data_IF_649387116068
#
_entry.id   IF_649387116068
#
_cell.length_a   1.000
_cell.length_b   1.000
_cell.length_c   1.000
_cell.angle_alpha   90.00
_cell.angle_beta   90.00
_cell.angle_gamma   90.00
#
_symmetry.space_group_name_H-M   'P 1'
#
loop_
_entity.id
_entity.type
_entity.pdbx_description
1 polymer ?
#
# COMPACT_ATOMS: atom_id res chain seq x y z
N UNK A 1 74.98 -19.83 -25.90
CA UNK A 1 74.89 -18.24 -26.53
C UNK A 1 73.59 -18.19 -26.69
N UNK A 2 72.56 -17.00 -25.70
CA UNK A 2 71.14 -16.35 -26.42
C UNK A 2 70.14 -17.02 -26.27
N UNK A 3 69.07 -16.64 -25.17
CA UNK A 3 67.59 -16.21 -25.01
C UNK A 3 66.71 -17.06 -25.92
N UNK A 4 65.73 -17.09 -25.32
CA UNK A 4 64.77 -16.04 -24.35
C UNK A 4 63.45 -17.34 -23.81
N UNK A 5 63.49 -16.36 -22.28
CA UNK A 5 62.42 -17.22 -21.46
C UNK A 5 61.01 -16.44 -22.01
N UNK A 6 59.89 -16.96 -22.49
CA UNK A 6 58.69 -16.55 -22.45
C UNK A 6 57.96 -17.09 -21.54
N UNK A 7 57.51 -16.28 -20.15
CA UNK A 7 56.57 -16.51 -19.25
C UNK A 7 55.32 -15.92 -20.54
N UNK A 8 54.09 -16.86 -20.37
CA UNK A 8 53.27 -16.59 -20.45
C UNK A 8 52.40 -16.17 -19.31
N UNK A 9 52.14 -14.81 -19.43
CA UNK A 9 50.90 -14.01 -18.35
C UNK A 9 49.51 -14.30 -18.97
N UNK A 10 49.08 -15.54 -18.44
CA UNK A 10 47.60 -15.58 -18.61
C UNK A 10 46.77 -14.05 -17.40
N UNK A 11 46.59 -13.30 -17.95
CA UNK A 11 45.77 -11.96 -17.73
C UNK A 11 44.18 -12.48 -17.72
N UNK A 12 43.75 -13.45 -16.75
CA UNK A 12 42.74 -13.56 -16.82
C UNK A 12 41.24 -12.20 -16.39
N UNK A 13 40.96 -11.58 -17.45
CA UNK A 13 40.20 -10.46 -17.37
C UNK A 13 38.86 -11.00 -16.88
N UNK A 14 38.93 -11.07 -15.71
CA UNK A 14 37.56 -11.16 -14.79
C UNK A 14 37.00 -10.06 -15.60
N UNK A 15 35.59 -10.09 -16.53
CA UNK A 15 34.82 -8.61 -16.73
C UNK A 15 33.12 -9.70 -15.66
N UNK A 16 33.78 -8.67 -13.88
CA UNK A 16 32.70 -8.79 -13.47
C UNK A 16 31.93 -8.04 -14.00
N UNK A 17 30.91 -8.62 -15.14
CA UNK A 17 29.54 -7.68 -15.13
C UNK A 17 28.94 -7.38 -13.64
N UNK A 18 29.04 -6.73 -13.45
CA UNK A 18 28.50 -5.57 -12.47
C UNK A 18 27.16 -5.16 -13.07
N UNK A 19 26.00 -5.67 -13.17
CA UNK A 19 24.64 -5.51 -12.98
C UNK A 19 24.42 -4.16 -12.39
N UNK A 20 24.34 -3.14 -12.93
CA UNK A 20 23.96 -1.76 -12.24
C UNK A 20 22.78 -2.07 -10.98
N UNK A 21 23.52 -1.99 -9.85
CA UNK A 21 22.40 -2.20 -9.01
C UNK A 21 21.57 -0.44 -9.44
N UNK A 22 20.16 -1.44 -9.63
CA UNK A 22 19.14 -0.49 -9.63
C UNK A 22 18.97 0.06 -8.15
N UNK A 23 19.69 1.24 -8.25
CA UNK A 23 19.54 2.41 -6.99
C UNK A 23 17.91 2.34 -6.83
N UNK A 24 16.97 1.79 -6.09
CA UNK A 24 15.63 2.12 -6.10
C UNK A 24 15.50 3.20 -5.28
N UNK A 25 14.65 3.95 -6.38
CA UNK A 25 14.53 5.96 -6.26
C UNK A 25 14.08 6.02 -4.42
N UNK A 26 14.34 7.31 -3.70
CA UNK A 26 14.25 8.18 -2.67
C UNK A 26 13.15 7.67 -1.75
N UNK A 27 11.99 7.00 -2.65
CA UNK A 27 10.72 7.24 -1.99
C UNK A 27 10.95 5.79 -0.96
N UNK A 28 9.61 5.11 -0.40
CA UNK A 28 9.50 4.16 0.72
C UNK A 28 9.46 3.24 -0.05
N UNK A 29 10.10 1.87 0.55
CA UNK A 29 9.65 0.92 -0.13
C UNK A 29 8.23 0.13 -0.32
N UNK A 30 6.90 0.63 0.34
CA UNK A 30 5.65 0.34 0.37
C UNK A 30 4.90 1.80 -0.17
N UNK A 31 3.49 1.41 -0.83
CA UNK A 31 2.96 2.60 -1.44
C UNK A 31 1.53 1.84 -1.48
N UNK A 32 0.38 2.34 -2.05
CA UNK A 32 -0.82 1.55 -1.88
C UNK A 32 -1.58 1.28 -0.33
N UNK A 33 -0.87 1.80 0.66
CA UNK A 33 -0.54 0.98 2.20
C UNK A 33 -2.41 1.23 2.59
N UNK A 34 -3.50 0.21 2.51
CA UNK A 34 -4.81 0.60 3.26
C UNK A 34 -4.44 -1.01 4.79
N UNK A 35 -5.10 -0.45 5.50
CA UNK A 35 -5.70 -0.91 7.04
C UNK A 35 -7.32 -1.78 6.62
N UNK A 36 -7.05 -2.68 6.57
CA UNK A 36 -8.50 -3.86 6.12
C UNK A 36 -9.23 -4.67 7.35
N UNK A 37 -10.48 -4.80 7.63
CA UNK A 37 -10.94 -5.27 8.64
C UNK A 37 -10.34 -7.34 8.60
N UNK A 38 -10.16 -8.01 9.51
CA UNK A 38 -9.76 -9.19 9.62
C UNK A 38 -11.52 -9.58 10.52
N UNK A 39 -11.37 -11.12 10.65
CA UNK A 39 -12.56 -11.82 11.39
C UNK A 39 -13.47 -10.94 12.43
N UNK A 40 -11.90 -11.41 13.16
CA UNK A 40 -12.10 -10.44 14.27
C UNK A 40 -10.91 -9.59 14.63
N UNK A 41 -12.17 -8.45 14.40
CA UNK A 41 -11.26 -7.05 14.69
C UNK A 41 -10.88 -6.52 16.21
N UNK A 42 -11.34 -7.08 16.70
CA UNK A 42 -11.22 -6.94 18.34
C UNK A 42 -9.34 -7.08 18.56
N UNK A 43 -9.23 -8.15 17.69
CA UNK A 43 -7.93 -9.31 18.20
C UNK A 43 -7.14 -9.33 16.82
N UNK A 44 -7.67 -8.61 15.69
CA UNK A 44 -7.27 -8.70 14.55
C UNK A 44 -6.83 -7.65 13.82
N UNK A 45 -6.30 -7.50 12.45
CA UNK A 45 -6.49 -6.41 11.06
C UNK A 45 -5.26 -6.92 10.13
N UNK A 46 -5.86 -6.43 8.88
CA UNK A 46 -5.26 -6.96 7.82
C UNK A 46 -4.70 -5.44 7.44
N UNK A 47 -3.65 -5.70 6.64
CA UNK A 47 -2.70 -4.54 6.34
C UNK A 47 -2.13 -5.20 4.70
N UNK A 48 -2.70 -4.43 3.99
CA UNK A 48 -2.42 -4.36 2.11
C UNK A 48 -1.08 -3.48 2.02
N UNK A 49 -0.58 -3.55 1.15
CA UNK A 49 0.31 -3.01 0.46
C UNK A 49 1.22 -3.35 -0.70
N UNK A 50 1.61 -2.04 -1.83
CA UNK A 50 2.35 -2.48 -2.82
C UNK A 50 3.66 -1.94 -2.78
N UNK A 51 4.56 -3.03 -3.38
CA UNK A 51 5.80 -2.70 -3.27
C UNK A 51 6.64 -3.03 -4.43
N UNK A 52 7.65 -2.72 -4.64
CA UNK A 52 8.78 -3.24 -5.93
C UNK A 52 10.04 -4.21 -5.75
N UNK A 53 9.88 -3.98 -4.21
CA UNK A 53 11.09 -5.32 -3.61
C UNK A 53 10.18 -6.48 -3.02
N UNK A 54 11.26 -7.43 -2.88
CA UNK A 54 10.39 -8.30 -1.81
C UNK A 54 11.07 -8.42 -0.45
N UNK A 55 10.23 -9.06 0.59
CA UNK A 55 10.38 -9.06 1.94
C UNK A 55 10.51 -7.68 3.22
N UNK A 56 9.25 -6.97 2.32
CA UNK A 56 8.90 -5.79 3.26
C UNK A 56 8.23 -6.44 4.24
N UNK A 57 8.18 -5.71 5.02
CA UNK A 57 7.39 -6.18 6.54
C UNK A 57 6.71 -5.32 7.09
N UNK A 58 5.20 -5.31 7.85
CA UNK A 58 4.75 -4.50 8.54
C UNK A 58 5.14 -4.25 10.63
N UNK A 59 5.74 -3.32 10.14
CA UNK A 59 6.44 -2.85 12.04
C UNK A 59 5.26 -2.22 12.62
N UNK A 60 4.48 -2.20 13.94
CA UNK A 60 3.44 -2.30 14.06
C UNK A 60 3.46 -1.78 15.77
N UNK A 61 3.14 -0.95 16.71
CA UNK A 61 3.20 -1.22 18.14
C UNK A 61 2.05 -0.22 18.80
N UNK A 62 1.33 -0.26 19.80
CA UNK A 62 0.51 0.98 20.41
C UNK A 62 1.02 2.25 20.22
N UNK A 63 -0.26 3.04 19.98
CA UNK A 63 0.32 4.55 19.71
C UNK A 63 0.90 4.91 20.63
N UNK A 64 0.86 4.83 21.82
CA UNK A 64 1.81 5.56 23.49
C UNK A 64 3.81 5.20 22.76
N UNK A 65 3.93 4.07 22.11
CA UNK A 65 5.03 4.03 21.67
C UNK A 65 5.05 4.39 20.37
N UNK A 66 5.56 5.51 20.05
CA UNK A 66 5.70 6.43 19.03
C UNK A 66 6.78 6.56 18.75
N UNK A 67 7.93 5.74 19.13
CA UNK A 67 9.17 5.60 19.07
C UNK A 67 9.57 4.23 18.11
N UNK A 68 8.30 3.29 18.47
CA UNK A 68 8.36 2.13 17.43
C UNK A 68 9.62 0.78 18.91
N UNK A 69 9.93 1.31 20.03
CA UNK A 69 11.09 0.86 20.78
C UNK A 69 10.64 -0.73 20.97
N UNK A 70 9.22 -1.15 21.47
CA UNK A 70 8.75 -2.64 21.79
C UNK A 70 8.05 -2.78 20.49
N UNK A 71 8.53 -2.67 19.52
CA UNK A 71 7.43 -2.95 18.04
C UNK A 71 7.37 -4.33 17.76
N UNK A 72 6.06 -5.15 17.23
CA UNK A 72 6.33 -6.27 16.45
C UNK A 72 6.36 -6.13 14.95
N UNK A 73 6.80 -7.22 14.64
CA UNK A 73 7.15 -7.57 13.21
C UNK A 73 6.46 -8.25 12.52
N UNK A 74 6.12 -7.96 11.24
CA UNK A 74 5.26 -9.35 10.59
C UNK A 74 5.64 -9.20 8.59
N UNK A 75 6.29 -10.08 8.45
CA UNK A 75 6.13 -10.20 7.34
C UNK A 75 5.31 -10.47 6.34
N UNK A 76 5.63 -9.70 5.17
CA UNK A 76 4.26 -9.74 3.96
C UNK A 76 4.15 -11.24 3.43
N UNK A 77 3.24 -11.48 3.04
CA UNK A 77 2.71 -12.94 1.43
C UNK A 77 2.83 -11.84 0.65
N UNK A 78 3.61 -11.78 -0.22
CA UNK A 78 3.41 -11.52 -1.46
C UNK A 78 3.33 -11.72 -2.93
N UNK A 79 2.65 -11.21 -3.56
CA UNK A 79 2.44 -11.59 -4.81
C UNK A 79 2.75 -10.64 -6.19
N UNK A 80 3.22 -11.48 -7.25
CA UNK A 80 2.80 -10.44 -7.87
C UNK A 80 1.94 -9.91 -9.30
N UNK A 81 2.07 -8.58 -9.58
CA UNK A 81 0.78 -8.16 -10.15
C UNK A 81 1.01 -6.81 -10.89
N UNK A 82 0.14 -6.76 -11.93
CA UNK A 82 0.36 -5.93 -13.14
C UNK A 82 -0.55 -5.29 -13.11
N UNK A 83 0.08 -3.50 -13.50
CA UNK A 83 -1.70 -2.79 -13.80
C UNK A 83 -0.55 -1.71 -15.31
N UNK A 84 -1.43 -0.63 -16.01
CA UNK A 84 -0.89 0.07 -16.27
C UNK A 84 -0.25 1.61 -15.58
N UNK A 85 0.86 2.04 -15.98
CA UNK A 85 1.46 3.33 -15.09
C UNK A 85 1.54 4.11 -16.23
N UNK A 86 0.55 5.31 -15.79
CA UNK A 86 0.40 6.42 -16.42
C UNK A 86 1.31 7.50 -16.54
N UNK A 87 2.56 7.28 -15.57
CA UNK A 87 3.52 8.07 -15.88
C UNK A 87 4.44 7.88 -17.00
N UNK A 88 4.66 6.15 -17.15
CA UNK A 88 5.49 5.85 -17.98
C UNK A 88 4.78 5.27 -19.39
N UNK A 89 4.03 4.95 -18.96
CA UNK A 89 2.72 4.75 -20.14
C UNK A 89 2.90 3.26 -20.64
N UNK A 90 3.64 2.58 -20.17
CA UNK A 90 3.03 0.89 -20.35
C UNK A 90 2.85 0.39 -18.48
N UNK A 91 2.81 -1.00 -18.91
CA UNK A 91 2.47 -2.38 -18.19
C UNK A 91 3.76 -2.21 -17.09
N UNK A 92 3.68 -2.38 -16.00
CA UNK A 92 4.72 -2.66 -14.98
C UNK A 92 3.79 -4.02 -13.67
N UNK A 93 4.92 -4.39 -13.20
CA UNK A 93 4.71 -5.76 -12.51
C UNK A 93 5.25 -5.03 -10.90
N UNK A 94 4.79 -4.63 -10.35
CA UNK A 94 4.97 -4.71 -8.66
C UNK A 94 4.48 -6.18 -8.44
N UNK A 95 4.44 -6.01 -6.95
CA UNK A 95 4.16 -6.70 -5.45
C UNK A 95 2.86 -6.41 -4.95
N UNK A 96 1.90 -6.98 -5.21
CA UNK A 96 1.08 -6.99 -3.55
C UNK A 96 1.21 -7.53 -2.85
N UNK A 97 1.18 -7.48 -1.60
CA UNK A 97 1.20 -7.94 -0.12
C UNK A 97 0.21 -7.38 1.06
N UNK A 98 0.44 -8.68 1.81
CA UNK A 98 -0.55 -8.49 2.78
C UNK A 98 0.19 -9.29 4.02
N UNK A 99 -0.35 -9.05 5.13
CA UNK A 99 0.04 -9.15 6.25
C UNK A 99 -1.23 -9.22 7.38
N UNK A 100 -1.87 -10.35 8.25
CA UNK A 100 -2.56 -10.48 9.39
C UNK A 100 -1.69 -10.15 10.27
N UNK A 101 -2.01 -8.51 10.82
CA UNK A 101 -1.58 -8.97 12.66
C UNK A 101 -2.79 -9.46 13.58
N UNK A 102 -2.03 -10.32 14.72
CA UNK A 102 -2.49 -10.99 15.45
C UNK A 102 -2.54 -10.94 16.65
N UNK A 103 -3.58 -10.89 18.30
CA UNK A 103 -3.11 -11.25 19.40
C UNK A 103 -3.47 -9.42 20.09
N UNK A 104 -3.51 -8.35 19.03
CA UNK A 104 -4.19 -7.51 19.42
C UNK A 104 -4.62 -7.39 20.75
N UNK A 105 -4.50 -6.05 21.52
CA UNK A 105 -5.77 -5.75 22.59
C UNK A 105 -7.18 -4.93 21.71
N UNK A 106 -8.18 -4.96 22.29
CA UNK A 106 -9.26 -4.59 21.61
C UNK A 106 -9.79 -3.19 22.13
N UNK A 107 -10.27 -2.00 21.40
CA UNK A 107 -10.39 -1.01 21.86
C UNK A 107 -9.01 -0.01 21.95
N UNK A 108 -8.05 -0.51 21.22
CA UNK A 108 -6.66 -0.06 21.44
C UNK A 108 -6.42 0.42 20.16
N UNK A 109 -5.34 1.89 20.02
CA UNK A 109 -4.87 2.40 18.99
C UNK A 109 -3.62 1.65 18.67
N UNK A 110 -3.55 1.41 17.35
CA UNK A 110 -2.09 0.95 17.15
C UNK A 110 -1.49 2.13 15.85
N UNK A 111 -0.40 2.13 15.77
CA UNK A 111 0.15 2.49 14.75
C UNK A 111 1.33 1.83 14.10
N UNK A 112 1.64 1.46 12.64
CA UNK A 112 2.26 1.02 12.19
C UNK A 112 3.12 1.91 11.05
N UNK A 113 4.09 1.08 10.66
CA UNK A 113 4.64 1.64 8.86
C UNK A 113 5.63 0.34 8.28
N UNK A 114 5.17 0.56 7.19
CA UNK A 114 5.62 -0.66 5.92
C UNK A 114 7.05 -0.43 5.17
N UNK A 115 7.46 -1.29 5.60
CA UNK A 115 8.87 -1.39 4.25
C UNK A 115 9.87 -2.40 4.78
N UNK A 116 11.37 -1.70 4.47
CA UNK A 116 12.04 -3.01 4.65
C UNK A 116 13.53 -2.25 5.23
N UNK A 117 13.74 -1.37 4.34
CA UNK A 117 14.96 -0.17 4.58
C UNK A 117 14.30 0.98 4.74
N UNK A 118 13.72 1.41 4.00
CA UNK A 118 12.59 2.87 3.77
C UNK A 118 11.34 2.68 4.32
N UNK A 119 11.18 3.14 5.61
CA UNK A 119 9.45 2.59 5.58
C UNK A 119 8.76 3.90 5.12
N UNK A 120 7.45 3.52 4.86
CA UNK A 120 6.79 4.30 4.85
C UNK A 120 5.94 5.60 5.87
N UNK A 121 5.56 6.80 5.75
CA UNK A 121 4.72 7.23 6.70
C UNK A 121 4.15 6.23 8.03
N UNK A 122 3.93 6.49 8.87
CA UNK A 122 3.12 5.84 9.95
C UNK A 122 1.71 6.15 9.84
N UNK A 123 0.56 5.06 10.00
CA UNK A 123 -0.55 4.76 9.57
C UNK A 123 -0.72 4.69 11.34
N UNK A 124 -2.31 4.37 11.19
CA UNK A 124 -2.81 4.36 12.45
C UNK A 124 -4.20 3.13 12.07
N UNK A 125 -4.40 3.11 13.08
CA UNK A 125 -6.02 1.79 13.08
C UNK A 125 -6.30 1.96 14.77
N UNK A 126 -7.50 1.06 15.28
CA UNK A 126 -7.99 1.20 16.12
C UNK A 126 -8.82 0.00 16.11
N UNK A 127 -8.47 -0.99 16.95
CA UNK A 127 -9.20 -2.52 17.06
C UNK A 127 -10.61 -2.23 18.17
N UNK A 128 -11.43 -3.17 17.50
CA UNK A 128 -13.12 -2.97 17.86
C UNK A 128 -13.06 -2.90 19.56
N UNK A 129 -14.24 -2.24 19.81
CA UNK A 129 -14.41 -2.51 21.23
C UNK A 129 -15.93 -2.88 21.22
N UNK A 130 -16.61 -2.39 22.49
CA UNK A 130 -17.99 -2.91 22.80
C UNK A 130 -18.74 -1.78 23.03
N UNK A 131 -18.59 -0.16 22.95
CA UNK A 131 -18.71 1.17 23.00
C UNK A 131 -19.55 1.58 21.73
N UNK A 132 -20.45 2.27 21.94
CA UNK A 132 -21.32 3.00 20.67
C UNK A 132 -19.71 3.80 19.71
N UNK A 133 -19.86 3.50 18.32
CA UNK A 133 -19.15 4.31 17.35
C UNK A 133 -19.60 5.01 16.10
N UNK A 134 -19.24 5.96 15.38
CA UNK A 134 -19.56 6.72 14.30
C UNK A 134 -18.56 5.84 13.42
N UNK A 135 -18.95 5.46 11.67
CA UNK A 135 -18.19 5.35 11.03
C UNK A 135 -18.47 6.37 9.67
N UNK A 136 -17.46 6.43 8.77
CA UNK A 136 -17.97 7.10 7.72
C UNK A 136 -18.22 6.03 6.55
N UNK A 137 -19.40 6.57 6.01
CA UNK A 137 -19.36 5.93 4.23
C UNK A 137 -18.92 6.58 3.25
N UNK A 138 -18.75 6.49 2.32
CA UNK A 138 -18.20 6.76 1.14
C UNK A 138 -18.43 6.00 -0.13
N UNK A 139 -18.69 6.20 -1.55
CA UNK A 139 -18.94 5.52 -2.48
C UNK A 139 -18.73 6.65 -3.82
N UNK A 140 -18.28 6.00 -4.92
CA UNK A 140 -18.20 6.87 -6.49
C UNK A 140 -17.37 8.04 -6.15
N UNK A 141 -16.11 7.95 -5.35
CA UNK A 141 -15.20 9.03 -5.39
C UNK A 141 -14.33 9.00 -6.77
N UNK A 142 -14.67 8.07 -7.76
CA UNK A 142 -14.01 7.99 -8.88
C UNK A 142 -12.94 8.36 -9.34
N UNK A 143 -11.68 8.57 -8.49
CA UNK A 143 -10.63 9.01 -8.36
C UNK A 143 -9.81 9.05 -9.63
N UNK A 144 -9.60 9.90 -10.81
CA UNK A 144 -9.20 9.88 -11.96
C UNK A 144 -8.30 11.25 -12.32
N UNK A 145 -7.19 11.15 -12.46
CA UNK A 145 -5.63 12.12 -12.55
C UNK A 145 -6.43 13.13 -13.52
N UNK A 146 -6.83 12.82 -14.12
CA UNK A 146 -7.44 14.72 -15.66
C UNK A 146 -8.86 14.69 -15.26
N UNK A 147 -9.24 14.71 -13.94
CA UNK A 147 -10.28 15.02 -13.16
C UNK A 147 -10.04 15.35 -11.57
N UNK A 148 -8.91 16.40 -11.09
CA UNK A 148 -8.29 16.43 -9.57
C UNK A 148 -9.90 17.18 -8.72
N UNK A 149 -10.63 17.34 -9.21
CA UNK A 149 -11.87 17.71 -8.46
C UNK A 149 -12.64 16.79 -8.20
N UNK A 150 -12.56 15.46 -7.89
CA UNK A 150 -12.93 14.36 -7.72
C UNK A 150 -12.06 14.27 -6.50
N UNK A 151 -11.10 14.19 -6.51
CA UNK A 151 -10.23 13.30 -5.29
C UNK A 151 -10.47 15.32 -4.34
N UNK A 152 -10.25 16.57 -4.79
CA UNK A 152 -10.36 17.54 -3.78
C UNK A 152 -11.60 17.68 -2.98
N UNK A 153 -12.91 16.89 -3.89
CA UNK A 153 -14.41 16.70 -3.31
C UNK A 153 -14.39 16.01 -2.55
N UNK A 154 -13.82 14.85 -2.11
CA UNK A 154 -13.78 13.45 -1.28
C UNK A 154 -12.85 14.13 -0.05
N UNK A 155 -12.14 14.62 -0.09
CA UNK A 155 -11.38 15.18 0.61
C UNK A 155 -11.43 16.46 1.25
N UNK A 156 -12.04 16.95 0.63
CA UNK A 156 -13.15 18.21 1.50
C UNK A 156 -14.04 17.43 2.62
N UNK A 157 -14.99 16.60 1.98
CA UNK A 157 -15.36 15.75 2.49
C UNK A 157 -14.92 14.98 4.09
N UNK A 158 -14.11 14.29 3.77
CA UNK A 158 -13.60 13.83 4.75
C UNK A 158 -13.41 14.99 6.31
N UNK A 159 -12.72 15.91 5.49
CA UNK A 159 -12.08 17.31 6.40
C UNK A 159 -13.34 17.63 6.99
N UNK A 160 -14.84 17.86 6.74
CA UNK A 160 -15.45 18.05 7.06
C UNK A 160 -16.72 17.20 7.93
N UNK A 161 -16.58 15.88 7.54
CA UNK A 161 -16.85 14.56 8.36
C UNK A 161 -16.09 14.71 9.68
N UNK A 162 -14.83 14.54 9.79
CA UNK A 162 -13.39 14.67 10.87
C UNK A 162 -13.60 15.98 11.38
N UNK A 163 -13.93 16.92 11.18
CA UNK A 163 -14.09 18.41 11.60
C UNK A 163 -15.58 18.45 12.81
N UNK A 164 -16.75 17.63 12.77
CA UNK A 164 -17.56 17.59 13.57
C UNK A 164 -18.35 16.29 14.39
N UNK A 165 -17.87 14.78 13.65
CA UNK A 165 -17.96 13.90 14.54
C UNK A 165 -16.74 13.31 15.71
N UNK A 166 -17.08 13.00 16.59
CA UNK A 166 -15.64 12.29 17.15
C UNK A 166 -15.95 11.08 17.27
N UNK A 167 -14.93 10.07 17.70
CA UNK A 167 -14.92 8.68 17.55
C UNK A 167 -15.17 7.89 16.24
N UNK A 168 -14.69 8.40 15.46
CA UNK A 168 -14.85 7.80 13.97
C UNK A 168 -13.85 6.78 14.00
N UNK A 169 -14.79 5.30 14.43
CA UNK A 169 -13.91 4.19 14.43
C UNK A 169 -13.25 3.92 12.88
N UNK A 170 -13.77 3.71 11.89
CA UNK A 170 -13.42 2.75 10.55
C UNK A 170 -14.13 3.83 9.30
N UNK A 171 -13.86 3.04 8.50
CA UNK A 171 -14.89 3.52 6.68
C UNK A 171 -14.97 2.71 6.27
N UNK A 172 -16.37 2.96 5.29
CA UNK A 172 -16.99 1.90 4.93
C UNK A 172 -17.30 2.48 3.07
N UNK A 173 -16.42 1.66 2.34
CA UNK A 173 -16.29 2.25 0.87
C UNK A 173 -17.26 1.17 0.46
N UNK A 174 -18.21 1.71 -0.88
CA UNK A 174 -19.37 1.58 -1.28
C UNK A 174 -19.14 0.86 -2.72
N UNK A 175 -17.74 1.28 -2.76
CA UNK A 175 -17.50 0.88 -4.46
C UNK A 175 -16.89 1.76 -5.26
N UNK A 176 -16.55 1.87 -6.56
CA UNK A 176 -16.07 2.87 -7.24
C UNK A 176 -15.21 3.85 -7.20
N UNK A 177 -14.00 3.51 -6.70
CA UNK A 177 -13.22 4.08 -5.98
C UNK A 177 -12.43 5.15 -7.02
N UNK A 178 -11.88 4.37 -8.33
CA UNK A 178 -11.29 4.66 -9.08
C UNK A 178 -12.05 4.81 -10.37
N UNK A 179 -11.42 5.92 -11.43
CA UNK A 179 -12.20 5.37 -12.98
C UNK A 179 -12.07 4.40 -13.40
N UNK A 180 -10.87 3.77 -13.25
CA UNK A 180 -10.40 2.35 -13.99
C UNK A 180 -9.33 1.73 -13.23
N UNK A 181 -9.84 0.70 -12.59
CA UNK A 181 -9.29 -0.51 -11.95
C UNK A 181 -7.79 -0.63 -12.33
N UNK A 182 -7.45 -0.88 -13.37
CA UNK A 182 -6.23 -1.13 -14.02
C UNK A 182 -5.05 -0.52 -13.73
N UNK A 183 -5.42 1.07 -13.18
CA UNK A 183 -4.79 2.47 -13.48
C UNK A 183 -4.02 2.55 -12.15
N UNK A 184 -2.69 2.79 -12.03
CA UNK A 184 -2.27 2.50 -10.71
C UNK A 184 -2.10 3.76 -10.43
N UNK A 185 -1.70 4.75 -10.95
CA UNK A 185 -1.76 6.41 -10.91
C UNK A 185 -2.84 7.15 -9.80
N UNK A 186 -4.08 6.31 -10.60
CA UNK A 186 -5.41 6.78 -9.78
C UNK A 186 -5.41 5.89 -8.73
N UNK A 187 -5.25 5.01 -8.29
CA UNK A 187 -4.97 4.17 -7.00
C UNK A 187 -3.90 4.97 -6.82
N UNK A 188 -2.99 5.19 -6.33
CA UNK A 188 -2.06 6.10 -5.94
C UNK A 188 -2.80 7.34 -5.35
N UNK A 189 -3.39 8.15 -5.92
CA UNK A 189 -4.35 9.35 -6.02
C UNK A 189 -5.17 9.35 -4.58
N UNK A 190 -6.09 7.78 -4.97
CA UNK A 190 -7.16 7.66 -4.49
C UNK A 190 -6.17 6.98 -2.53
N UNK A 191 -5.32 6.52 -2.44
CA UNK A 191 -4.79 6.00 -1.54
C UNK A 191 -4.32 7.23 -0.92
N UNK A 192 -3.85 8.14 -1.40
CA UNK A 192 -3.19 9.74 -0.28
C UNK A 192 -4.16 10.43 0.09
N UNK A 193 -5.76 9.73 -0.24
CA UNK A 193 -6.75 10.67 0.98
C UNK A 193 -6.85 10.45 2.06
N UNK A 194 -6.71 11.36 3.16
CA UNK A 194 -5.93 11.35 4.67
C UNK A 194 -6.79 10.21 5.43
N UNK A 195 -7.54 9.35 5.11
CA UNK A 195 -8.44 8.62 5.80
C UNK A 195 -7.61 7.37 5.92
N UNK A 196 -6.93 6.54 4.91
CA UNK A 196 -5.87 6.06 4.82
C UNK A 196 -4.77 5.33 5.61
N UNK A 197 -4.68 6.99 5.92
CA UNK A 197 -3.32 7.22 7.08
C UNK A 197 -4.33 6.77 8.72
N UNK A 198 -5.25 6.73 8.63
CA UNK A 198 -5.80 7.19 10.33
C UNK A 198 -6.98 5.87 10.34
N UNK A 199 -7.53 5.52 9.68
CA UNK A 199 -8.45 4.63 9.51
C UNK A 199 -8.85 3.27 8.68
N UNK A 200 -9.04 2.04 10.04
CA UNK A 200 -9.42 0.98 8.74
C UNK A 200 -10.35 1.18 7.83
N UNK A 201 -10.33 0.45 6.47
CA UNK A 201 -11.15 0.63 5.50
C UNK A 201 -12.01 -1.10 5.17
N UNK A 202 -13.36 -0.45 5.13
CA UNK A 202 -14.01 -1.94 4.78
C UNK A 202 -14.44 -1.62 3.46
N UNK A 203 -13.85 -2.07 2.61
CA UNK A 203 -13.97 -1.75 1.01
C UNK A 203 -14.91 -2.90 0.29
N UNK A 204 -15.99 -2.34 -0.33
CA UNK A 204 -16.94 -3.48 -1.29
C UNK A 204 -16.52 -2.68 -2.80
N UNK A 205 -16.04 -3.59 -3.87
CA UNK A 205 -15.87 -3.22 -4.92
C UNK A 205 -17.17 -2.66 -6.19
N UNK A 206 -17.50 -1.77 -6.95
CA UNK A 206 -18.04 -1.66 -7.42
C UNK A 206 -17.61 -1.64 -9.09
N UNK A 207 -18.52 -1.27 -10.36
CA UNK A 207 -17.99 -1.65 -11.48
C UNK A 207 -16.60 -1.21 -12.28
N UNK A 208 -16.41 0.02 -11.42
CA UNK A 208 -15.28 0.49 -12.36
C UNK A 208 -14.34 -0.01 -11.68
N UNK A 209 -13.86 -0.88 -10.75
CA UNK A 209 -12.83 -1.57 -10.44
C UNK A 209 -12.29 -2.35 -11.42
N UNK A 210 -13.17 -2.92 -11.88
CA UNK A 210 -12.85 -4.02 -12.84
C UNK A 210 -13.06 -3.42 -14.13
N UNK A 211 -12.91 -2.03 -14.62
CA UNK A 211 -12.65 -1.37 -15.72
C UNK A 211 -11.18 -1.41 -16.30
N UNK A 212 -11.00 -1.64 -17.43
CA UNK A 212 -9.84 -0.85 -18.19
C UNK A 212 -9.70 0.35 -18.24
N UNK A 213 -8.80 1.09 -18.92
CA UNK A 213 -8.99 2.53 -19.54
C UNK A 213 -9.73 2.72 -20.70
N UNK A 214 -10.06 1.52 -21.19
CA UNK A 214 -11.16 1.45 -22.52
C UNK A 214 -12.59 1.47 -22.06
N UNK A 215 -12.61 1.90 -20.75
CA UNK A 215 -13.98 1.02 -19.79
C UNK A 215 -15.03 -0.30 -20.27
N UNK A 216 -13.50 -0.98 -20.89
CA UNK A 216 -14.04 -2.41 -20.78
C UNK A 216 -14.06 -3.36 -19.57
N UNK A 217 -15.14 -3.67 -19.05
CA UNK A 217 -15.37 -4.71 -17.40
C UNK A 217 -14.29 -6.32 -17.77
N UNK A 218 -13.64 -6.11 -17.19
CA UNK A 218 -13.22 -7.75 -16.82
C UNK A 218 -13.64 -8.87 -15.82
N UNK A 219 -13.85 -10.11 -16.02
CA UNK A 219 -14.40 -11.24 -15.25
C UNK A 219 -13.17 -11.40 -14.10
N UNK A 220 -12.19 -10.50 -14.14
CA UNK A 220 -10.63 -11.09 -12.87
C UNK A 220 -10.48 -9.90 -12.19
N UNK A 221 -11.12 -9.10 -11.11
CA UNK A 221 -10.54 -8.44 -10.74
C UNK A 221 -9.29 -8.37 -9.54
N UNK A 222 -9.29 -9.60 -9.12
CA UNK A 222 -8.36 -9.61 -8.35
C UNK A 222 -6.90 -9.59 -8.69
N UNK A 223 -6.63 -9.02 -9.91
CA UNK A 223 -5.67 -8.40 -10.08
C UNK A 223 -5.30 -7.13 -9.53
N UNK A 224 -6.24 -6.32 -9.01
CA UNK A 224 -5.98 -4.75 -8.57
C UNK A 224 -6.71 -4.31 -7.21
N UNK A 225 -7.78 -5.15 -6.80
CA UNK A 225 -7.95 -5.30 -5.23
C UNK A 225 -7.23 -5.43 -3.98
N UNK A 226 -7.44 -4.69 -3.15
CA UNK A 226 -6.87 -4.71 -1.94
C UNK A 226 -8.35 -4.98 -0.61
#
# INVERSE_FOLDING_TARGET
MKKFIGVLLIIGLFFLVTSPLKVHGDGPDAFLIVTNPSEDTSKEMNIAWHTNILGTFVEYTIKEDSGFTSSNRVLGECQAITYYDEGIKADITDYKCDATLTNLTSDTEYIYRVGKTNFSSTYGFTTSGTSAFTFMYFSDVHVYLPIPSRYNSAQKLINVIESKYRNLKFVVTGGDMTAYGTVRDDWKSYYSLSMFSKYMIASTPGNHEYCDRSAEIYADSRKYFD
#
